data_IF_337676625388
#
_entry.id   IF_337676625388
#
_cell.length_a   1.000
_cell.length_b   1.000
_cell.length_c   1.000
_cell.angle_alpha   90.00
_cell.angle_beta   90.00
_cell.angle_gamma   90.00
#
_symmetry.space_group_name_H-M   'P 1'
#
loop_
_entity.id
_entity.type
_entity.pdbx_description
1 polymer ?
#
# COMPACT_ATOMS: atom_id res chain seq x y z
N UNK A 1 24.39 46.94 30.70
CA UNK A 1 23.31 47.72 29.65
C UNK A 1 22.34 47.37 30.19
N UNK A 2 21.70 48.32 31.09
CA UNK A 2 19.97 48.56 31.42
C UNK A 2 19.46 48.63 30.94
N UNK A 3 18.39 48.01 30.00
CA UNK A 3 17.52 48.18 29.55
C UNK A 3 16.37 48.36 29.83
N UNK A 4 15.60 49.68 28.96
CA UNK A 4 14.33 50.50 29.72
C UNK A 4 13.40 49.60 29.42
N UNK A 5 12.11 49.98 30.51
CA UNK A 5 10.83 49.44 30.42
C UNK A 5 10.13 49.32 29.54
N UNK A 6 10.32 50.05 28.65
CA UNK A 6 10.16 50.31 27.26
C UNK A 6 10.38 49.46 25.75
N UNK A 7 12.04 49.17 26.18
CA UNK A 7 12.91 48.33 25.83
C UNK A 7 12.21 47.05 25.96
N UNK A 8 12.15 46.68 27.68
CA UNK A 8 11.76 45.04 27.89
C UNK A 8 10.54 44.59 27.55
N UNK A 9 9.61 45.60 27.36
CA UNK A 9 8.24 45.17 26.40
C UNK A 9 8.43 44.89 25.06
N UNK A 10 9.11 45.68 24.36
CA UNK A 10 9.37 45.72 23.00
C UNK A 10 9.88 44.46 22.67
N UNK A 11 10.93 43.74 23.43
CA UNK A 11 11.56 42.35 22.61
C UNK A 11 10.14 40.96 23.50
N UNK A 12 9.72 41.37 24.82
CA UNK A 12 8.90 40.61 25.13
C UNK A 12 7.69 40.40 23.95
N UNK A 13 7.30 41.45 23.41
CA UNK A 13 6.21 41.73 22.69
C UNK A 13 6.69 40.97 21.60
N UNK A 14 7.43 41.36 20.62
CA UNK A 14 8.07 40.63 19.46
C UNK A 14 8.33 39.10 19.53
N UNK A 15 9.08 38.85 20.88
CA UNK A 15 9.37 36.99 21.16
C UNK A 15 7.74 36.62 21.32
N UNK A 16 7.37 36.81 22.39
CA UNK A 16 5.67 36.67 22.66
C UNK A 16 5.30 36.53 21.03
N UNK A 17 5.13 37.53 19.95
CA UNK A 17 4.33 37.30 19.16
C UNK A 17 4.85 36.14 18.10
N UNK A 18 6.31 36.31 18.26
CA UNK A 18 7.02 35.10 16.91
C UNK A 18 6.87 33.52 17.60
N UNK A 19 6.61 33.33 18.97
CA UNK A 19 6.19 32.22 19.52
C UNK A 19 4.75 31.95 19.74
N UNK A 20 4.25 32.27 19.95
CA UNK A 20 2.88 32.44 20.16
C UNK A 20 1.41 32.33 18.87
N UNK A 21 1.77 33.27 18.02
CA UNK A 21 1.59 33.19 16.23
C UNK A 21 1.69 32.05 16.07
N UNK A 22 2.70 31.46 15.74
CA UNK A 22 2.44 30.18 15.38
C UNK A 22 1.93 28.94 15.82
N UNK A 23 1.68 28.94 17.20
CA UNK A 23 1.50 27.88 18.22
C UNK A 23 -0.61 28.42 18.23
N UNK A 24 -0.94 29.35 18.06
CA UNK A 24 -2.22 29.94 18.46
C UNK A 24 -3.09 29.61 16.91
N UNK A 25 -2.61 30.04 15.67
CA UNK A 25 -2.44 29.40 14.27
C UNK A 25 -2.02 28.02 14.12
N UNK A 26 -2.87 27.08 13.99
CA UNK A 26 -2.19 25.72 13.84
C UNK A 26 -1.66 25.87 12.61
N UNK A 27 0.02 25.80 12.88
CA UNK A 27 1.03 24.89 11.68
C UNK A 27 0.35 23.46 11.60
N UNK A 28 -1.04 23.25 10.72
CA UNK A 28 -1.46 22.13 10.98
C UNK A 28 -0.62 21.09 10.56
N UNK A 29 -0.11 20.23 11.10
CA UNK A 29 0.79 18.98 11.18
C UNK A 29 1.56 19.23 10.11
N UNK A 30 3.13 19.62 9.86
CA UNK A 30 3.63 19.42 9.00
C UNK A 30 4.31 17.70 9.30
N UNK A 31 3.29 16.75 9.70
CA UNK A 31 3.23 15.38 9.59
C UNK A 31 2.72 14.66 8.36
N UNK A 32 2.99 15.28 7.28
CA UNK A 32 2.87 14.34 5.51
C UNK A 32 3.66 14.81 4.95
N UNK A 33 4.77 14.84 5.55
CA UNK A 33 5.99 14.93 4.56
C UNK A 33 7.05 13.83 4.20
N UNK A 34 6.73 13.32 5.84
CA UNK A 34 7.51 11.97 6.01
C UNK A 34 6.80 11.09 5.96
N UNK A 35 6.74 10.39 4.41
CA UNK A 35 5.76 8.95 4.15
C UNK A 35 7.70 8.23 4.27
N UNK A 36 8.49 8.53 5.25
CA UNK A 36 9.68 7.55 4.24
C UNK A 36 9.20 6.35 3.52
N UNK A 37 9.81 6.83 2.56
CA UNK A 37 9.45 5.62 0.99
C UNK A 37 10.64 4.59 0.98
N UNK A 38 10.93 3.70 2.08
CA UNK A 38 11.87 3.26 2.60
C UNK A 38 11.15 1.86 3.32
N UNK A 39 9.97 2.01 4.01
CA UNK A 39 9.32 0.85 4.57
C UNK A 39 8.20 0.66 4.01
N UNK A 40 8.11 0.98 3.18
CA UNK A 40 7.05 -0.05 2.39
C UNK A 40 7.31 -0.84 1.20
N UNK A 41 8.78 -1.11 0.91
CA UNK A 41 8.85 -2.35 0.15
C UNK A 41 8.52 -3.65 0.43
N UNK A 42 8.57 -3.83 1.93
CA UNK A 42 8.91 -5.25 2.14
C UNK A 42 7.69 -6.16 2.39
N UNK A 43 6.53 -4.78 2.76
CA UNK A 43 4.76 -5.94 2.40
C UNK A 43 4.12 -5.52 1.37
N UNK A 44 4.68 -4.73 -0.01
CA UNK A 44 4.07 -4.52 -1.34
C UNK A 44 5.07 -5.94 -2.46
N UNK A 45 5.77 -6.52 -1.94
CA UNK A 45 6.41 -7.33 -2.73
C UNK A 45 5.92 -8.76 -2.50
N UNK A 46 5.51 -9.43 -1.36
CA UNK A 46 3.98 -10.36 -1.17
C UNK A 46 3.21 -10.14 -1.98
N UNK A 47 2.38 -9.14 -2.03
CA UNK A 47 1.45 -8.97 -2.84
C UNK A 47 1.18 -8.42 -3.88
N UNK A 48 2.08 -7.90 -4.81
CA UNK A 48 2.17 -7.54 -6.77
C UNK A 48 2.81 -8.42 -7.10
N UNK A 49 3.43 -9.67 -6.92
CA UNK A 49 3.66 -10.68 -7.43
C UNK A 49 2.95 -11.60 -8.19
N UNK A 50 2.33 -11.90 -7.03
CA UNK A 50 0.49 -12.33 -7.84
C UNK A 50 -0.84 -11.52 -8.38
N UNK A 51 -0.14 -9.94 -8.34
CA UNK A 51 -1.47 -9.44 -8.79
C UNK A 51 -1.40 -9.00 -10.62
N UNK A 52 -1.76 -10.52 -11.15
CA UNK A 52 -1.87 -10.97 -12.37
C UNK A 52 -0.74 -10.70 -13.24
N UNK A 53 -0.03 -11.91 -13.31
CA UNK A 53 0.69 -12.37 -14.45
C UNK A 53 -0.30 -11.49 -15.54
N UNK A 54 1.39 -10.91 -16.35
CA UNK A 54 0.85 -10.19 -17.57
C UNK A 54 0.19 -10.98 -18.06
N UNK A 55 -1.24 -11.40 -18.82
CA UNK A 55 -2.11 -11.93 -19.39
C UNK A 55 -2.05 -13.22 -18.49
N UNK A 56 -2.67 -13.21 -17.58
CA UNK A 56 -3.38 -14.45 -17.06
C UNK A 56 -4.72 -13.87 -16.08
N UNK A 57 -5.08 -14.03 -17.67
CA UNK A 57 -6.95 -13.41 -17.04
C UNK A 57 -7.70 -13.79 -16.04
N UNK A 58 -8.10 -15.39 -15.31
CA UNK A 58 -8.47 -15.81 -14.65
C UNK A 58 -7.93 -15.73 -12.83
N UNK A 59 -6.35 -15.15 -13.25
CA UNK A 59 -5.98 -15.32 -11.91
C UNK A 59 -5.82 -16.82 -11.35
N UNK A 60 -5.48 -17.82 -12.01
CA UNK A 60 -4.94 -19.31 -11.87
C UNK A 60 -3.39 -19.39 -11.47
N UNK A 61 -2.45 -18.48 -11.93
CA UNK A 61 -1.38 -18.91 -12.22
C UNK A 61 -0.93 -19.22 -13.47
N UNK A 62 -1.39 -19.86 -14.22
CA UNK A 62 -1.09 -19.93 -15.36
C UNK A 62 -1.00 -18.61 -16.39
N UNK A 63 0.02 -18.80 -17.76
CA UNK A 63 -0.23 -17.86 -18.59
C UNK A 63 -1.67 -17.84 -19.93
N UNK A 64 -2.22 -16.85 -20.23
CA UNK A 64 -3.48 -17.06 -20.90
C UNK A 64 -3.11 -17.59 -22.16
N UNK A 65 -1.25 -17.26 -22.97
CA UNK A 65 -0.82 -18.01 -23.73
C UNK A 65 -0.90 -19.71 -24.16
N UNK A 66 -0.62 -19.90 -22.58
CA UNK A 66 -0.29 -21.58 -22.25
C UNK A 66 -1.85 -22.22 -21.64
N UNK A 67 -2.46 -21.79 -21.24
CA UNK A 67 -3.81 -21.93 -20.66
C UNK A 67 -5.02 -22.33 -21.78
N UNK A 68 -5.71 -23.50 -21.25
CA UNK A 68 -6.58 -23.98 -22.58
C UNK A 68 -7.63 -23.15 -22.40
N UNK A 69 -8.09 -22.59 -20.86
CA UNK A 69 -8.75 -22.04 -20.44
C UNK A 69 -8.83 -20.74 -20.00
N UNK A 70 -8.49 -19.66 -20.96
CA UNK A 70 -8.09 -18.38 -20.14
C UNK A 70 -8.93 -17.56 -19.61
N UNK A 71 -10.65 -18.06 -19.15
CA UNK A 71 -11.41 -17.34 -18.25
C UNK A 71 -12.09 -18.31 -17.37
N UNK A 72 -11.33 -19.29 -16.99
CA UNK A 72 -11.92 -20.19 -16.28
C UNK A 72 -10.99 -20.94 -15.34
N UNK A 73 -10.70 -20.33 -13.82
CA UNK A 73 -9.47 -20.64 -13.22
C UNK A 73 -9.57 -22.12 -12.88
N UNK A 74 -8.04 -22.75 -13.58
CA UNK A 74 -8.29 -24.21 -12.54
C UNK A 74 -8.56 -24.50 -11.51
N UNK A 75 -8.95 -25.76 -11.22
CA UNK A 75 -9.03 -26.63 -9.91
C UNK A 75 -8.52 -27.30 -9.96
N UNK A 76 -7.39 -27.49 -8.57
CA UNK A 76 -6.36 -28.44 -8.26
C UNK A 76 -7.13 -29.28 -7.59
N UNK A 77 -7.47 -30.34 -8.44
CA UNK A 77 -8.39 -31.52 -7.83
C UNK A 77 -7.44 -32.87 -7.84
N UNK A 78 -6.06 -32.75 -8.37
CA UNK A 78 -5.57 -33.86 -8.89
C UNK A 78 -5.62 -34.51 -10.26
N UNK A 79 -5.68 -33.86 -11.22
CA UNK A 79 -6.68 -34.16 -12.20
C UNK A 79 -6.20 -33.27 -13.25
N UNK A 80 -5.24 -33.38 -13.80
CA UNK A 80 -4.64 -32.52 -15.12
C UNK A 80 -4.54 -30.84 -15.01
N UNK A 81 -3.99 -30.39 -13.28
CA UNK A 81 -3.85 -29.31 -12.71
C UNK A 81 -2.90 -28.25 -13.05
N UNK A 82 -2.69 -28.76 -14.67
CA UNK A 82 -1.55 -28.23 -15.28
C UNK A 82 -1.88 -27.49 -16.95
N UNK A 83 -3.19 -27.67 -17.20
CA UNK A 83 -4.19 -27.25 -18.29
C UNK A 83 -4.71 -26.02 -18.26
N UNK A 84 -5.33 -25.39 -17.29
CA UNK A 84 -5.82 -24.06 -17.02
C UNK A 84 -7.22 -24.75 -17.22
N UNK A 85 -8.05 -25.68 -17.14
CA UNK A 85 -9.32 -26.01 -17.42
C UNK A 85 -9.44 -26.75 -16.16
N UNK A 86 -10.85 -26.18 -15.61
CA UNK A 86 -11.24 -26.75 -14.40
C UNK A 86 -11.97 -27.89 -14.66
N UNK A 87 -11.32 -28.98 -13.86
CA UNK A 87 -11.92 -30.24 -13.89
C UNK A 87 -12.51 -30.77 -13.48
N UNK A 88 -13.07 -32.25 -12.96
CA UNK A 88 -14.19 -32.90 -11.76
C UNK A 88 -13.36 -34.16 -12.19
N UNK A 89 -12.74 -34.77 -10.59
CA UNK A 89 -12.22 -35.79 -10.38
C UNK A 89 -14.01 -36.59 -10.09
N UNK A 90 -15.22 -37.15 -11.30
CA UNK A 90 -15.92 -37.60 -10.89
C UNK A 90 -15.74 -38.76 -10.20
N UNK A 91 -15.71 -39.31 -8.95
CA UNK A 91 -14.98 -40.83 -8.49
C UNK A 91 -16.85 -41.97 -8.26
N UNK A 92 -16.96 -41.60 -9.84
CA UNK A 92 -17.48 -42.75 -10.43
C UNK A 92 -16.87 -44.63 -10.88
N UNK A 93 -16.59 -44.78 -9.44
CA UNK A 93 -15.93 -46.39 -9.33
C UNK A 93 -17.05 -47.18 -8.11
N UNK A 94 -17.93 -46.16 -7.43
CA UNK A 94 -19.05 -46.73 -6.94
C UNK A 94 -20.25 -46.88 -7.09
N UNK A 95 -20.83 -47.76 -7.89
CA UNK A 95 -22.30 -48.61 -8.30
C UNK A 95 -22.17 -49.62 -9.33
#
# INVERSE_FOLDING_TARGET
MSWTNKQRITVVALVVMMVAVPVLWQVGDVRAAQVTEEKQSDLVDQTVAERQAPADYDGDGINDSTDKCPTRSETTNGFQDSDGCPDIVENTGAS
#
